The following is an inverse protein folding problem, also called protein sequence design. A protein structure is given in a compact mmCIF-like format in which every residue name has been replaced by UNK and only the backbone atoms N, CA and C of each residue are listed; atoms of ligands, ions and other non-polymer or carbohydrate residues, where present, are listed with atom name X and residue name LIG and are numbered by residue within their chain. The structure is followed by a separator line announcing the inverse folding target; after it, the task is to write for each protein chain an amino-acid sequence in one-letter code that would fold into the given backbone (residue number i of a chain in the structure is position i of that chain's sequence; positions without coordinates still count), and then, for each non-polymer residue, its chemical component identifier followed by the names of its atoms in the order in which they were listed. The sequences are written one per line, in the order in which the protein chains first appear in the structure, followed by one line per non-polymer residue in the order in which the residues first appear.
data_IF_636221970062
#
_entry.id   IF_636221970062
#
_cell.length_a   1.000
_cell.length_b   1.000
_cell.length_c   1.000
_cell.angle_alpha   90.00
_cell.angle_beta   90.00
_cell.angle_gamma   90.00
#
_symmetry.space_group_name_H-M   'P 1'
#
loop_
_entity.id
_entity.type
_entity.pdbx_description
1 polymer ?
#
# COMPACT_ATOMS: atom_id res chain seq x y z
N UNK A 1 -3.13 -5.73 -5.13
CA UNK A 1 -1.84 -6.53 -5.03
C UNK A 1 -2.11 -6.30 -3.20
N UNK A 2 -1.73 -6.86 -2.72
CA UNK A 2 -1.23 -7.31 -1.00
C UNK A 2 -0.24 -7.80 -0.60
N UNK A 3 0.12 -7.14 0.59
CA UNK A 3 1.69 -7.35 1.06
C UNK A 3 1.77 -7.32 2.50
N UNK A 4 2.51 -8.91 2.97
CA UNK A 4 1.99 -9.47 4.31
C UNK A 4 3.49 -10.41 4.54
N UNK A 5 3.68 -10.26 5.42
CA UNK A 5 4.86 -10.99 6.07
C UNK A 5 4.08 -12.56 6.32
N UNK A 6 4.96 -13.59 7.27
CA UNK A 6 3.81 -15.06 7.49
C UNK A 6 3.53 -14.56 8.70
N UNK A 7 3.06 -13.51 9.18
CA UNK A 7 2.50 -13.30 10.63
C UNK A 7 0.82 -13.37 10.87
N UNK A 8 1.26 -12.14 9.10
CA UNK A 8 0.25 -11.25 8.44
C UNK A 8 -1.06 -12.61 7.01
N UNK A 9 -0.31 -13.56 7.25
CA UNK A 9 -1.19 -14.65 6.72
C UNK A 9 -2.62 -14.94 6.56
N UNK A 10 -3.19 -15.23 7.96
CA UNK A 10 -4.34 -15.28 8.43
C UNK A 10 -5.11 -14.04 8.10
N UNK A 11 -4.75 -13.26 8.12
CA UNK A 11 -5.50 -11.54 7.81
C UNK A 11 -5.71 -12.08 6.09
N UNK A 12 -4.97 -12.24 5.68
CA UNK A 12 -4.26 -11.80 4.45
C UNK A 12 -5.68 -13.02 3.84
N UNK A 13 -5.40 -14.31 4.05
CA UNK A 13 -6.76 -15.58 4.34
C UNK A 13 -8.21 -14.91 3.85
N UNK A 14 -8.88 -14.41 5.20
CA UNK A 14 -9.58 -13.87 5.72
C UNK A 14 -9.99 -12.48 5.00
N UNK A 15 -8.86 -11.37 4.71
CA UNK A 15 -9.64 -10.49 3.32
C UNK A 15 -9.69 -11.26 2.26
N UNK A 16 -8.55 -11.55 1.37
CA UNK A 16 -8.84 -12.21 0.23
C UNK A 16 -10.50 -13.13 -0.25
N UNK A 17 -10.25 -13.80 1.44
CA UNK A 17 -11.69 -15.03 0.86
C UNK A 17 -12.99 -13.97 0.81
N UNK A 18 -12.70 -13.28 1.82
CA UNK A 18 -14.32 -11.99 1.57
C UNK A 18 -14.11 -10.93 0.50
N UNK A 19 -13.16 -10.58 0.18
CA UNK A 19 -12.97 -10.04 -1.08
C UNK A 19 -13.57 -10.61 -2.70
N UNK A 20 -12.81 -12.26 -2.66
CA UNK A 20 -13.64 -12.90 -3.62
C UNK A 20 -15.21 -13.42 -3.50
N UNK A 21 -15.84 -13.72 -2.05
CA UNK A 21 -17.01 -13.78 -1.95
C UNK A 21 -17.95 -12.72 -2.08
N UNK A 22 -17.50 -11.59 -2.41
CA UNK A 22 -18.24 -10.20 -2.28
C UNK A 22 -18.23 -9.50 -3.64
N UNK A 23 -17.40 -9.86 -4.82
CA UNK A 23 -17.02 -9.50 -5.83
C UNK A 23 -18.14 -9.46 -7.01
N UNK A 24 -18.65 -8.52 -7.59
CA UNK A 24 -18.84 -8.75 -9.22
C UNK A 24 -18.02 -9.44 -9.95
N UNK A 25 -18.69 -10.55 -10.95
CA UNK A 25 -18.34 -11.85 -11.86
C UNK A 25 -18.70 -10.96 -12.77
N UNK A 26 -19.66 -9.92 -13.44
CA UNK A 26 -19.55 -9.77 -14.37
C UNK A 26 -19.65 -7.92 -14.44
N UNK A 27 -19.44 -7.39 -15.09
CA UNK A 27 -20.15 -5.59 -15.78
C UNK A 27 -20.08 -5.35 -16.78
N UNK A 28 -21.61 -4.63 -17.12
CA UNK A 28 -21.92 -4.44 -18.31
C UNK A 28 -21.68 -5.88 -19.71
N UNK A 29 -22.01 -7.12 -19.17
CA UNK A 29 -21.83 -7.99 -19.95
C UNK A 29 -20.31 -8.77 -20.27
N UNK A 30 -19.41 -7.73 -19.44
CA UNK A 30 -17.84 -8.43 -19.27
C UNK A 30 -17.70 -9.23 -18.33
N UNK A 31 -17.22 -10.36 -18.45
CA UNK A 31 -16.64 -11.63 -17.46
C UNK A 31 -15.46 -10.62 -16.37
N UNK A 32 -14.98 -10.69 -15.60
CA UNK A 32 -14.44 -9.94 -14.26
C UNK A 32 -13.31 -11.12 -14.18
N UNK A 33 -12.32 -11.04 -13.86
CA UNK A 33 -10.87 -12.14 -13.24
C UNK A 33 -10.51 -10.95 -12.49
N UNK A 34 -10.07 -11.84 -11.64
CA UNK A 34 -9.50 -10.90 -10.09
C UNK A 34 -7.57 -11.74 -10.01
N UNK A 35 -6.97 -11.26 -10.87
CA UNK A 35 -5.58 -11.68 -10.50
C UNK A 35 -5.14 -10.76 -9.36
N UNK A 36 -4.97 -12.11 -8.25
CA UNK A 36 -4.10 -11.59 -7.06
C UNK A 36 -2.59 -11.17 -6.81
N UNK A 37 -2.16 -10.18 -6.67
CA UNK A 37 -0.57 -10.29 -6.47
C UNK A 37 0.09 -9.76 -4.95
N UNK A 38 0.67 -11.26 -4.19
CA UNK A 38 0.90 -10.80 -3.07
C UNK A 38 2.43 -10.54 -3.11
N UNK A 39 2.86 -9.40 -2.57
CA UNK A 39 4.14 -9.31 -1.96
C UNK A 39 4.27 -9.85 -0.80
N UNK A 40 4.95 -10.96 -0.75
CA UNK A 40 5.39 -11.76 0.58
C UNK A 40 6.80 -11.33 0.85
N UNK A 41 6.69 -11.55 2.21
CA UNK A 41 8.38 -11.34 3.23
C UNK A 41 8.28 -12.61 4.10
N UNK A 42 9.43 -13.83 3.09
CA UNK A 42 9.59 -15.15 3.79
C UNK A 42 8.30 -15.79 3.95
N UNK A 43 6.80 -15.83 3.66
CA UNK A 43 6.01 -16.38 3.42
C UNK A 43 6.51 -18.34 3.31
N UNK A 44 5.87 -18.87 4.65
CA UNK A 44 6.10 -20.43 4.55
C UNK A 44 5.30 -20.92 3.16
N UNK A 45 6.07 -22.15 2.49
CA UNK A 45 5.46 -22.72 1.82
C UNK A 45 4.13 -23.45 2.54
N UNK A 46 4.09 -24.04 3.68
CA UNK A 46 2.69 -24.30 4.06
C UNK A 46 1.21 -23.07 4.68
N UNK A 47 2.01 -22.08 4.92
CA UNK A 47 0.93 -20.99 4.62
C UNK A 47 0.71 -20.35 3.06
N UNK A 48 1.53 -20.42 2.91
CA UNK A 48 1.29 -20.22 0.69
C UNK A 48 0.11 -20.96 0.26
N UNK A 49 0.30 -22.60 0.89
CA UNK A 49 -0.46 -23.58 0.26
C UNK A 49 -1.85 -23.36 0.80
N UNK A 50 -2.02 -23.25 2.31
CA UNK A 50 -3.10 -22.77 2.63
C UNK A 50 -3.68 -21.84 2.32
N UNK A 51 -3.38 -20.43 2.31
CA UNK A 51 -4.32 -19.88 0.99
C UNK A 51 -4.35 -19.88 -0.12
N UNK A 52 -3.46 -20.87 -0.55
CA UNK A 52 -4.14 -21.10 -1.87
C UNK A 52 -5.69 -22.13 -1.82
N UNK A 53 -5.22 -23.33 -0.77
CA UNK A 53 -7.01 -24.10 -0.20
C UNK A 53 -7.89 -22.64 -0.51
N UNK A 54 -7.40 -21.91 0.87
CA UNK A 54 -8.60 -20.60 1.36
C UNK A 54 -9.21 -20.30 -0.23
N UNK A 55 -8.57 -19.67 -1.08
CA UNK A 55 -8.84 -19.27 -2.03
C UNK A 55 -9.87 -19.77 -3.35
N UNK A 56 -9.21 -21.33 -3.25
CA UNK A 56 -9.53 -22.43 -4.97
C UNK A 56 -11.22 -22.51 -4.90
N UNK A 57 -11.68 -22.33 -3.58
CA UNK A 57 -13.44 -22.09 -4.50
C UNK A 57 -13.70 -21.31 -5.56
N UNK A 58 -12.68 -20.15 -5.92
CA UNK A 58 -12.99 -19.01 -6.77
C UNK A 58 -12.13 -19.33 -7.93
N UNK A 59 -11.70 -20.54 -7.83
CA UNK A 59 -10.29 -20.23 -8.76
C UNK A 59 -11.22 -20.63 -10.87
N UNK A 60 -12.12 -20.52 -10.77
CA UNK A 60 -12.98 -19.98 -12.04
C UNK A 60 -13.48 -18.46 -12.14
N UNK A 61 -12.92 -17.92 -11.56
CA UNK A 61 -12.61 -16.39 -11.59
C UNK A 61 -11.62 -15.65 -11.16
N UNK A 62 -10.57 -16.15 -10.67
CA UNK A 62 -9.16 -15.67 -10.03
C UNK A 62 -8.45 -16.01 -10.05
N UNK A 63 -6.83 -15.71 -9.67
CA UNK A 63 -6.05 -15.82 -9.85
C UNK A 63 -4.68 -15.63 -8.59
N UNK A 64 -4.04 -16.12 -8.04
CA UNK A 64 -2.86 -16.17 -6.92
C UNK A 64 -2.19 -16.35 -7.43
N UNK A 65 -1.22 -14.84 -7.57
CA UNK A 65 0.74 -15.08 -7.09
C UNK A 65 1.39 -14.66 -6.47
N UNK A 66 2.27 -15.30 -5.67
CA UNK A 66 3.15 -14.99 -4.63
C UNK A 66 4.75 -14.29 -5.29
N UNK A 67 5.24 -12.78 -4.82
CA UNK A 67 6.40 -12.51 -5.23
C UNK A 67 7.12 -12.39 -3.81
N UNK A 68 7.78 -13.48 -3.52
CA UNK A 68 8.23 -12.77 -1.88
C UNK A 68 9.95 -12.13 -2.59
N UNK A 69 9.39 -11.22 -1.83
CA UNK A 69 10.40 -9.79 -1.80
C UNK A 69 12.20 -9.77 -0.94
N UNK A 70 11.67 -11.09 -0.01
CA UNK A 70 12.96 -11.10 0.86
C UNK A 70 14.11 -11.69 0.88
N UNK A 71 14.67 -11.76 -0.47
CA UNK A 71 15.55 -12.68 -1.34
C UNK A 71 15.62 -12.50 -2.46
N UNK A 72 15.29 -11.04 -2.83
CA UNK A 72 14.95 -10.30 -4.23
C UNK A 72 15.73 -9.06 -4.58
N UNK A 73 16.99 -9.97 -5.09
CA UNK A 73 17.86 -8.84 -5.32
C UNK A 73 17.93 -8.45 -6.82
N UNK A 74 16.93 -8.15 -7.45
CA UNK A 74 16.56 -8.02 -8.41
C UNK A 74 15.83 -6.33 -8.73
N UNK A 75 15.80 -5.06 -9.40
CA UNK A 75 15.01 -4.29 -9.61
C UNK A 75 13.78 -4.70 -9.69
N UNK A 76 12.72 -4.05 -9.10
CA UNK A 76 12.71 -2.85 -8.43
C UNK A 76 13.77 -3.05 -6.74
N UNK A 77 13.44 -4.80 -6.21
CA UNK A 77 13.83 -5.05 -5.00
C UNK A 77 14.50 -4.40 -4.06
N UNK A 78 15.91 -4.31 -4.76
CA UNK A 78 17.00 -4.44 -4.20
C UNK A 78 17.10 -2.68 -3.94
N UNK A 79 16.26 -1.57 -4.58
CA UNK A 79 15.86 -0.40 -4.33
C UNK A 79 15.31 -0.17 -3.03
N UNK A 80 14.04 -1.12 -3.15
CA UNK A 80 13.17 -1.06 -1.70
C UNK A 80 14.01 -1.66 -0.65
N UNK A 81 14.89 -2.52 -0.83
CA UNK A 81 15.66 -3.32 0.88
C UNK A 81 17.07 -2.01 0.92
N UNK A 82 18.05 -0.70 -0.31
CA UNK A 82 18.40 -0.38 -0.10
C UNK A 82 17.57 1.12 0.74
N UNK A 83 16.81 1.47 0.19
CA UNK A 83 15.75 2.55 0.85
C UNK A 83 15.37 2.36 2.21
N UNK A 84 15.17 0.78 2.27
CA UNK A 84 15.07 0.62 3.83
C UNK A 84 16.47 0.44 4.94
N UNK A 85 17.32 0.55 4.44
CA UNK A 85 18.22 0.97 5.58
C UNK A 85 18.51 2.03 5.82
N UNK A 86 17.60 3.33 5.19
CA UNK A 86 18.18 4.46 5.24
C UNK A 86 17.13 5.19 6.23
N UNK A 87 15.95 4.36 6.69
CA UNK A 87 15.00 4.63 7.37
C UNK A 87 15.88 4.83 8.77
N UNK A 88 15.43 5.33 9.88
CA UNK A 88 15.51 5.43 11.15
C UNK A 88 15.16 3.93 11.92
N UNK A 89 16.26 3.59 12.97
CA UNK A 89 15.98 2.54 13.87
C UNK A 89 14.65 1.90 13.93
N UNK A 90 13.99 2.95 14.68
CA UNK A 90 12.54 2.59 15.51
C UNK A 90 11.68 2.02 14.26
N UNK A 91 11.44 2.54 12.79
CA UNK A 91 11.03 2.38 11.63
C UNK A 91 11.21 1.08 11.31
N UNK A 92 12.43 0.81 10.86
CA UNK A 92 12.85 -0.51 11.04
C UNK A 92 12.26 -1.69 11.77
N UNK A 93 12.07 -1.47 13.22
CA UNK A 93 11.57 -2.16 14.58
C UNK A 93 10.45 -2.84 14.07
N UNK A 94 9.74 -1.22 13.47
CA UNK A 94 8.20 -1.35 13.41
C UNK A 94 7.31 -1.83 11.79
N UNK A 95 8.01 -1.62 11.13
CA UNK A 95 7.77 -2.14 9.46
C UNK A 95 8.96 -2.81 8.72
N UNK A 96 8.03 -3.69 7.73
CA UNK A 96 8.82 -4.09 7.04
C UNK A 96 9.14 -3.39 5.66
N UNK A 97 10.37 -3.85 5.26
CA UNK A 97 10.59 -3.25 3.62
C UNK A 97 9.58 -3.21 2.95
N UNK A 98 8.33 -4.25 3.14
CA UNK A 98 7.54 -3.88 1.80
C UNK A 98 6.52 -2.36 2.15
N UNK A 99 6.89 -1.70 3.30
CA UNK A 99 6.34 -0.45 3.32
C UNK A 99 6.50 0.41 1.98
N UNK A 100 7.61 0.12 1.34
CA UNK A 100 8.63 0.73 0.52
C UNK A 100 8.15 0.27 -0.40
N UNK A 101 7.37 -0.73 -0.63
CA UNK A 101 7.01 -1.13 -2.08
C UNK A 101 5.99 -0.54 -2.66
N UNK A 102 5.24 0.29 -1.58
CA UNK A 102 4.16 1.24 -2.37
C UNK A 102 4.65 2.30 -3.30
N UNK A 103 6.02 2.87 -2.77
CA UNK A 103 6.68 3.78 -3.81
C UNK A 103 7.21 3.40 -4.96
N UNK A 104 7.23 2.26 -5.34
CA UNK A 104 7.71 1.40 -6.61
C UNK A 104 6.75 0.50 -7.16
N UNK A 105 5.40 0.98 -7.23
CA UNK A 105 4.47 0.09 -7.80
C UNK A 105 4.04 -0.02 -9.35
N UNK A 106 4.36 1.06 -10.01
CA UNK A 106 4.69 0.80 -11.49
C UNK A 106 5.86 -0.11 -12.23
N UNK A 107 6.83 0.33 -11.02
CA UNK A 107 8.06 -0.76 -11.41
C UNK A 107 8.26 -2.25 -11.24
N UNK A 108 7.00 -2.83 -10.10
CA UNK A 108 7.00 -3.69 -9.60
C UNK A 108 6.59 -4.68 -10.55
N UNK A 109 4.82 -3.22 -11.07
CA UNK A 109 3.81 -4.14 -11.92
C UNK A 109 3.94 -3.30 -13.18
N UNK A 110 5.54 -4.01 -14.60
CA UNK A 110 5.05 -2.59 -15.35
C UNK A 110 3.79 -3.27 -16.25
N UNK A 111 3.28 -3.89 -15.92
CA UNK A 111 2.48 -4.78 -17.13
C UNK A 111 1.06 -4.66 -17.08
N UNK A 112 0.67 -3.37 -15.96
CA UNK A 112 -0.56 -3.14 -15.70
C UNK A 112 -0.37 -1.66 -15.37
N UNK A 113 -1.69 -0.73 -16.08
CA UNK A 113 -1.74 0.41 -16.40
C UNK A 113 -2.59 0.77 -15.23
N UNK A 114 -3.28 -0.06 -14.17
CA UNK A 114 -3.91 0.41 -13.35
C UNK A 114 -4.03 -0.79 -11.97
N UNK A 115 -4.04 -0.93 -11.26
CA UNK A 115 -4.00 -1.43 -9.96
C UNK A 115 -5.00 -1.11 -8.54
N UNK A 116 -5.59 -2.04 -8.34
CA UNK A 116 -5.79 -1.89 -6.55
C UNK A 116 -4.93 -2.40 -5.59
N UNK A 117 -4.08 -1.69 -4.97
CA UNK A 117 -3.79 -2.14 -3.35
C UNK A 117 -4.62 -1.59 -2.35
N UNK A 118 -4.81 -3.03 -1.43
CA UNK A 118 -5.33 -2.94 -0.13
C UNK A 118 -4.26 -3.23 1.05
N UNK A 119 -4.69 -3.34 2.33
CA UNK A 119 -4.07 -3.73 3.40
C UNK A 119 -4.78 -5.15 4.15
N UNK A 120 -3.89 -5.92 4.47
CA UNK A 120 -4.99 -7.18 4.32
C UNK A 120 -5.37 -7.57 5.79
N UNK A 121 -5.50 -6.49 6.18
CA UNK A 121 -6.17 -6.74 7.92
C UNK A 121 -7.83 -6.03 7.70
N UNK A 122 -8.22 -5.93 6.07
CA UNK A 122 -9.40 -5.69 5.65
C UNK A 122 -10.22 -6.45 5.83
N UNK A 123 -11.81 -5.93 6.00
CA UNK A 123 -12.96 -7.09 5.42
C UNK A 123 -13.72 -6.50 4.34
N UNK A 124 -13.72 -7.32 3.42
CA UNK A 124 -14.84 -6.74 2.34
C UNK A 124 -16.19 -7.64 2.22
N UNK A 125 -17.18 -6.40 2.15
CA UNK A 125 -18.57 -6.90 2.62
C UNK A 125 -19.76 -6.09 1.36
N UNK A 126 -18.78 -5.63 0.49
CA UNK A 126 -19.57 -5.23 -0.86
C UNK A 126 -18.01 -5.49 -2.08
N UNK A 127 -19.04 -5.24 -3.41
CA UNK A 127 -17.82 -5.30 -4.25
C UNK A 127 -16.84 -4.75 -4.73
N UNK A 128 -15.79 -4.88 -4.62
CA UNK A 128 -14.54 -4.79 -5.06
C UNK A 128 -14.09 -3.65 -6.52
N UNK A 129 -15.08 -4.02 -7.46
CA UNK A 129 -14.98 -3.81 -8.78
C UNK A 129 -15.32 -2.55 -9.10
N UNK A 130 -16.09 -1.94 -8.50
CA UNK A 130 -16.91 -0.34 -8.52
C UNK A 130 -15.41 0.28 -7.96
N UNK A 131 -14.88 -0.07 -7.37
CA UNK A 131 -13.40 1.08 -6.72
C UNK A 131 -12.36 0.99 -8.03
N UNK A 132 -12.55 -0.21 -9.11
CA UNK A 132 -11.59 -0.12 -10.16
C UNK A 132 -11.91 0.51 -11.26
N UNK A 133 -13.40 0.30 -10.98
CA UNK A 133 -13.63 1.36 -12.50
C UNK A 133 -14.21 3.15 -12.71
N UNK A 134 -13.53 2.69 -10.56
CA UNK A 134 -13.53 4.46 -10.52
C UNK A 134 -12.93 5.40 -11.79
N UNK A 135 -13.26 6.53 -12.67
CA UNK A 135 -12.33 7.93 -13.08
C UNK A 135 -11.52 8.28 -11.89
N UNK A 136 -10.23 7.65 -12.97
CA UNK A 136 -9.47 8.75 -12.27
C UNK A 136 -9.28 10.01 -12.31
N UNK A 137 -9.50 10.69 -13.75
CA UNK A 137 -9.32 12.23 -14.51
C UNK A 137 -8.14 12.67 -14.35
N UNK A 138 -7.22 11.83 -14.57
CA UNK A 138 -5.93 12.19 -14.27
C UNK A 138 -5.08 12.54 -13.02
N UNK A 139 -5.58 11.56 -11.76
CA UNK A 139 -5.18 11.87 -10.31
C UNK A 139 -4.65 10.61 -10.23
N UNK A 140 -2.81 11.05 -9.78
CA UNK A 140 -2.20 9.61 -9.61
C UNK A 140 -2.98 8.07 -8.94
N UNK A 141 -3.66 8.57 -7.64
CA UNK A 141 -4.44 7.02 -7.36
C UNK A 141 -5.37 7.95 -6.61
N UNK A 142 -6.58 6.79 -6.55
CA UNK A 142 -7.86 7.09 -5.44
C UNK A 142 -7.38 6.75 -4.52
N UNK A 143 -8.18 7.32 -2.92
CA UNK A 143 -7.76 6.64 -1.84
C UNK A 143 -8.82 7.23 -0.97
N UNK A 144 -9.32 6.33 0.25
CA UNK A 144 -10.15 6.61 1.55
C UNK A 144 -10.11 7.91 2.25
N UNK A 145 -11.06 8.85 1.99
CA UNK A 145 -10.68 10.59 2.62
C UNK A 145 -11.20 9.84 4.15
N UNK A 146 -10.24 10.24 4.78
CA UNK A 146 -10.25 10.03 6.45
C UNK A 146 -10.64 11.13 7.09
N UNK A 147 -11.12 11.16 8.09
CA UNK A 147 -12.01 11.67 8.95
C UNK A 147 -11.08 11.64 10.43
N UNK A 148 -10.30 13.06 10.54
CA UNK A 148 -9.82 13.66 10.93
C UNK A 148 -10.10 14.49 12.54
N UNK A 149 -11.20 14.32 12.88
CA UNK A 149 -11.76 14.82 13.53
C UNK A 149 -11.89 13.37 14.59
N UNK A 150 -12.72 12.49 14.15
CA UNK A 150 -12.38 10.83 14.73
C UNK A 150 -11.26 10.81 15.44
N UNK A 151 -10.43 11.39 15.65
CA UNK A 151 -9.20 11.65 16.02
C UNK A 151 -8.63 12.31 17.11
N UNK A 152 -9.75 13.18 17.43
CA UNK A 152 -9.49 14.57 17.79
C UNK A 152 -8.78 15.51 17.32
N UNK A 153 -8.66 15.57 15.93
CA UNK A 153 -7.88 16.50 15.26
C UNK A 153 -8.61 17.63 14.46
N UNK A 154 -8.44 18.76 15.26
CA UNK A 154 -9.91 19.95 14.45
C UNK A 154 -9.30 20.82 13.89
N UNK A 155 -7.17 20.43 13.75
CA UNK A 155 -6.70 21.71 12.60
C UNK A 155 -5.62 21.38 12.40
N UNK A 156 -4.73 22.23 11.35
CA UNK A 156 -3.28 21.87 10.98
C UNK A 156 -2.58 22.09 11.98
N UNK A 157 -2.78 22.65 13.15
CA UNK A 157 -1.81 22.57 14.28
C UNK A 157 -2.00 21.82 15.34
N UNK A 158 -3.10 20.76 15.26
CA UNK A 158 -3.70 19.82 16.29
C UNK A 158 -3.11 18.60 15.19
N UNK A 159 -2.90 18.88 13.91
CA UNK A 159 -2.35 17.60 13.43
C UNK A 159 -0.90 18.08 13.73
N UNK A 160 -0.21 19.18 13.79
CA UNK A 160 1.59 19.69 13.77
C UNK A 160 1.66 19.16 14.92
N UNK A 161 0.84 19.34 16.39
CA UNK A 161 1.60 19.06 17.44
C UNK A 161 1.25 17.37 18.06
N UNK A 162 0.45 16.88 17.55
CA UNK A 162 0.15 15.31 17.06
C UNK A 162 0.97 14.76 16.77
N UNK A 163 1.73 14.81 15.47
CA UNK A 163 2.93 14.29 15.09
C UNK A 163 4.26 14.81 15.21
N UNK A 164 4.22 16.01 16.20
CA UNK A 164 5.52 16.05 16.76
C UNK A 164 5.46 15.88 17.82
N UNK A 165 4.57 14.82 19.01
CA UNK A 165 4.38 14.25 20.11
C UNK A 165 4.74 12.96 19.57
N UNK A 166 4.36 12.62 18.74
CA UNK A 166 4.54 11.00 18.29
C UNK A 166 6.01 10.32 17.82
N UNK A 167 6.66 12.33 17.22
CA UNK A 167 7.97 12.09 16.86
C UNK A 167 8.52 11.93 18.19
N UNK A 168 8.80 12.70 18.87
CA UNK A 168 9.16 12.63 20.14
C UNK A 168 9.19 11.03 21.10
N UNK A 169 7.93 10.91 21.27
CA UNK A 169 8.22 9.64 21.37
C UNK A 169 8.45 8.31 20.93
N UNK A 170 8.93 8.98 19.48
CA UNK A 170 9.62 7.55 18.79
C UNK A 170 11.40 8.16 18.78
N UNK A 171 11.46 8.98 19.57
CA UNK A 171 12.87 9.40 19.60
C UNK A 171 13.67 9.85 18.77
N UNK A 172 12.65 10.31 17.64
CA UNK A 172 12.76 11.04 16.58
C UNK A 172 13.48 12.41 16.43
N UNK A 173 14.37 12.97 16.09
CA UNK A 173 15.16 14.38 16.64
C UNK A 173 14.77 15.43 15.24
N UNK A 174 13.90 16.34 15.32
CA UNK A 174 13.14 16.94 14.58
C UNK A 174 14.20 17.80 14.22
N UNK A 175 14.21 17.96 12.86
CA UNK A 175 15.26 18.63 12.30
C UNK A 175 14.88 19.52 10.88
N UNK A 176 15.69 20.06 10.22
CA UNK A 176 15.24 21.02 9.02
C UNK A 176 14.65 19.78 7.98
N UNK A 177 14.95 18.81 8.03
CA UNK A 177 14.11 17.40 7.13
C UNK A 177 12.60 17.30 7.32
N UNK A 178 12.57 17.19 8.65
CA UNK A 178 11.16 16.87 9.29
C UNK A 178 9.93 17.88 8.28
N UNK A 179 8.92 17.45 8.08
CA UNK A 179 7.81 18.23 7.82
C UNK A 179 7.54 19.42 8.36
N UNK A 180 7.51 20.81 7.29
CA UNK A 180 7.30 22.26 7.61
C UNK A 180 5.80 22.09 8.31
N UNK A 181 5.06 22.92 8.27
CA UNK A 181 4.34 23.71 9.21
C UNK A 181 2.92 23.55 7.87
N UNK A 182 3.73 23.90 6.76
CA UNK A 182 3.05 23.80 5.17
C UNK A 182 2.87 23.38 4.97
N UNK A 183 3.44 21.82 4.75
CA UNK A 183 3.40 20.79 4.08
C UNK A 183 2.22 19.67 5.14
N UNK A 184 2.48 19.83 6.28
CA UNK A 184 1.14 19.66 7.31
C UNK A 184 0.06 20.02 7.04
N UNK A 185 0.04 21.39 6.89
CA UNK A 185 -1.48 21.99 5.90
C UNK A 185 -1.61 20.92 5.00
N UNK A 186 -1.10 20.56 3.90
CA UNK A 186 -1.66 20.29 2.83
C UNK A 186 -2.02 18.89 3.28
N UNK A 187 -1.36 18.17 4.47
CA UNK A 187 -1.90 16.73 4.92
C UNK A 187 -3.23 16.72 5.62
N UNK A 188 -3.38 18.32 6.39
CA UNK A 188 -4.43 18.23 7.06
C UNK A 188 -5.46 18.66 5.81
N UNK A 189 -5.63 19.25 4.87
CA UNK A 189 -6.49 19.80 3.44
C UNK A 189 -6.98 18.49 2.83
N UNK A 190 -6.17 17.94 2.60
CA UNK A 190 -6.52 16.23 2.00
C UNK A 190 -5.86 15.31 3.36
N UNK A 191 -6.74 14.43 3.81
CA UNK A 191 -6.61 13.35 5.33
C UNK A 191 -6.90 12.07 3.87
N UNK A 192 -6.06 11.07 3.72
CA UNK A 192 -6.60 9.99 3.78
C UNK A 192 -5.95 8.87 4.26
N UNK A 193 -6.62 7.22 3.78
CA UNK A 193 -6.29 6.38 4.40
C UNK A 193 -5.67 5.65 3.08
N UNK A 194 -4.23 4.83 3.50
CA UNK A 194 -3.68 3.84 2.24
C UNK A 194 -4.12 2.84 2.97
N UNK A 195 -4.76 2.49 3.09
CA UNK A 195 -5.22 0.55 3.41
C UNK A 195 -6.59 0.16 2.10
N UNK A 196 -6.47 1.62 1.71
CA UNK A 196 -6.98 0.86 0.05
C UNK A 196 -7.04 1.74 -0.80
N UNK A 197 -6.28 1.70 -2.32
CA UNK A 197 -5.70 2.89 -3.17
C UNK A 197 -6.14 1.80 -4.21
N UNK A 198 -6.71 2.73 -5.51
CA UNK A 198 -6.73 2.72 -7.10
C UNK A 198 -5.44 3.67 -7.43
N UNK A 199 -4.74 2.80 -8.15
CA UNK A 199 -3.55 3.55 -8.23
C UNK A 199 -3.46 3.51 -10.07
N UNK A 200 -3.01 4.70 -10.20
CA UNK A 200 -2.75 5.32 -12.01
C UNK A 200 -1.16 4.32 -12.52
N UNK A 201 -0.58 3.44 -12.93
CA UNK A 201 0.66 3.19 -12.86
C UNK A 201 0.86 3.44 -14.15
N UNK A 202 0.38 3.83 -15.55
CA UNK A 202 0.81 4.11 -16.71
C UNK A 202 0.60 5.46 -16.99
N UNK A 203 0.20 6.45 -15.70
CA UNK A 203 0.01 7.86 -15.12
C UNK A 203 1.16 7.99 -14.51
N UNK A 204 2.04 7.46 -13.92
CA UNK A 204 3.38 6.84 -12.48
C UNK A 204 4.36 7.25 -13.55
N UNK A 205 4.35 6.13 -14.29
CA UNK A 205 5.51 5.89 -15.64
C UNK A 205 5.42 7.16 -16.25
N UNK A 206 4.55 7.67 -17.09
CA UNK A 206 4.12 8.93 -17.63
C UNK A 206 4.92 10.23 -17.22
N UNK A 207 4.65 10.60 -15.77
CA UNK A 207 4.96 11.31 -14.99
C UNK A 207 6.21 11.15 -14.24
N UNK A 208 7.14 9.71 -14.19
CA UNK A 208 8.47 10.02 -13.60
C UNK A 208 7.83 10.06 -12.33
N UNK A 209 7.64 9.41 -12.04
CA UNK A 209 6.25 9.94 -10.13
C UNK A 209 7.44 9.24 -9.47
N UNK A 210 7.79 7.98 -10.02
CA UNK A 210 8.50 7.13 -8.86
C UNK A 210 9.71 7.71 -8.66
N UNK A 211 10.22 8.37 -9.47
CA UNK A 211 11.46 9.37 -9.14
C UNK A 211 11.47 10.20 -8.62
N UNK A 212 10.58 11.02 -8.35
CA UNK A 212 10.15 12.10 -7.38
C UNK A 212 9.71 11.29 -6.28
N UNK A 213 9.31 10.41 -6.14
CA UNK A 213 8.77 10.04 -4.40
C UNK A 213 10.30 9.51 -4.29
N UNK A 214 10.83 8.71 -4.79
CA UNK A 214 12.30 8.38 -4.25
C UNK A 214 13.51 9.18 -3.87
N UNK A 215 13.42 10.28 -4.73
CA UNK A 215 14.49 11.77 -4.27
C UNK A 215 13.45 12.56 -3.09
N UNK A 216 12.07 12.53 -3.24
CA UNK A 216 11.64 13.08 -1.81
C UNK A 216 11.93 12.40 -0.46
N UNK A 217 11.96 11.38 -0.48
CA UNK A 217 12.10 9.64 0.47
C UNK A 217 14.05 10.43 0.58
N UNK A 218 14.57 10.25 -0.06
CA UNK A 218 16.15 10.69 0.21
C UNK A 218 16.58 11.64 0.34
N UNK A 219 15.67 12.86 0.33
CA UNK A 219 16.02 14.26 0.87
C UNK A 219 15.61 13.95 1.91
N UNK A 220 14.50 13.45 2.39
CA UNK A 220 14.18 13.85 3.95
C UNK A 220 14.20 12.66 4.49
N UNK A 221 15.30 11.29 3.79
CA UNK A 221 15.79 10.12 5.08
C UNK A 221 16.63 10.63 6.06
N UNK A 222 16.03 10.45 7.54
CA UNK A 222 17.22 10.54 8.45
C UNK A 222 17.30 9.28 9.16
N UNK A 223 18.72 9.37 8.42
CA UNK A 223 19.53 8.16 8.79
C UNK A 223 19.81 7.82 10.00
#
# INVERSE_FOLDING_TARGET
MVAFDNNYCIPASVSLYSMLSSCAQERDGVKLFYQIHCLVDSLSAENAEKLKWTIAPFSAFSGIEFCDISKNDAYPFTLVSQLFLRLNPFAKKRFSKMILCRLLLASIFPQYEKIIMFDVDTLFVGDISEGFFTPMDGAYFGATKEDLSLINIHSANDLFVSRLNWSRGMGVKLNHKSLSFQEVGILYENPFNAGFMLIDLALWRESHLEEKLIDFFKTRDEG
#
